data_IF_297837213314
#
_entry.id   IF_297837213314
#
_cell.length_a   1.000
_cell.length_b   1.000
_cell.length_c   1.000
_cell.angle_alpha   90.00
_cell.angle_beta   90.00
_cell.angle_gamma   90.00
#
_symmetry.space_group_name_H-M   'P 1'
#
loop_
_entity.id
_entity.type
_entity.pdbx_description
1 polymer ?
#
# COMPACT_ATOMS: atom_id res chain seq x y z
N UNK A 1 13.57 54.73 29.44
CA UNK A 1 12.63 55.64 28.27
C UNK A 1 13.48 55.11 27.20
N UNK A 2 12.68 54.45 26.35
CA UNK A 2 11.22 53.65 25.96
C UNK A 2 10.77 53.69 24.42
N UNK A 3 10.53 52.32 24.31
CA UNK A 3 9.59 52.32 23.25
C UNK A 3 9.78 51.82 21.62
N UNK A 4 9.98 50.91 21.10
CA UNK A 4 9.12 49.71 20.96
C UNK A 4 9.05 49.07 19.66
N UNK A 5 9.13 47.65 19.72
CA UNK A 5 8.81 46.59 18.45
C UNK A 5 7.37 46.49 18.51
N UNK A 6 6.95 46.23 16.83
CA UNK A 6 5.78 46.39 16.57
C UNK A 6 5.72 44.61 16.50
N UNK A 7 5.04 43.66 16.79
CA UNK A 7 4.85 42.16 16.58
C UNK A 7 3.15 42.32 15.54
N UNK A 8 3.64 41.83 14.32
CA UNK A 8 2.28 41.39 13.44
C UNK A 8 1.79 40.17 13.75
N UNK A 9 0.98 39.68 14.77
CA UNK A 9 0.45 38.82 14.77
C UNK A 9 -0.16 38.15 13.58
N UNK A 10 0.15 36.61 13.36
CA UNK A 10 -0.58 36.06 12.13
C UNK A 10 -1.87 35.03 13.24
N UNK A 11 -2.96 35.18 12.63
CA UNK A 11 -4.59 34.59 13.24
C UNK A 11 -4.72 33.54 12.78
N UNK A 12 -4.62 32.61 13.39
CA UNK A 12 -4.74 30.86 12.95
C UNK A 12 -6.36 30.93 13.14
N UNK A 13 -7.26 30.95 11.83
CA UNK A 13 -8.66 30.11 12.36
C UNK A 13 -8.44 28.62 12.73
N UNK A 14 -8.95 28.46 13.64
CA UNK A 14 -9.55 26.93 14.24
C UNK A 14 -10.91 27.06 13.70
N UNK A 15 -11.44 26.01 12.80
CA UNK A 15 -12.58 25.04 12.60
C UNK A 15 -12.40 24.00 13.52
N UNK A 16 -13.55 24.15 14.52
CA UNK A 16 -13.76 22.84 14.49
C UNK A 16 -15.44 22.24 14.36
N UNK A 17 -15.33 21.11 13.97
CA UNK A 17 -16.22 19.93 13.46
C UNK A 17 -17.01 18.88 14.97
N UNK A 18 -17.72 19.11 15.20
CA UNK A 18 -18.05 18.77 16.03
C UNK A 18 -19.45 17.49 15.83
N UNK A 19 -19.60 16.02 15.84
CA UNK A 19 -19.96 15.17 15.40
C UNK A 19 -21.93 14.99 15.82
N UNK A 20 -22.43 14.37 14.51
CA UNK A 20 -23.75 13.97 15.24
C UNK A 20 -23.88 12.32 14.51
N UNK A 21 -23.62 11.17 15.14
CA UNK A 21 -24.55 10.42 14.92
C UNK A 21 -26.10 10.31 14.72
N UNK A 22 -26.14 9.45 13.50
CA UNK A 22 -28.27 9.13 13.76
C UNK A 22 -28.58 7.86 13.42
N UNK A 23 -28.07 6.90 14.37
CA UNK A 23 -28.93 5.41 14.16
C UNK A 23 -30.70 5.62 13.60
N UNK A 24 -31.17 4.83 12.54
CA UNK A 24 -32.38 4.35 12.34
C UNK A 24 -32.88 3.12 12.25
N UNK A 25 -33.32 2.90 13.61
CA UNK A 25 -34.24 1.23 13.25
C UNK A 25 -35.46 1.41 12.81
N UNK A 26 -35.99 0.79 11.79
CA UNK A 26 -37.40 -0.12 11.72
C UNK A 26 -37.52 -0.82 10.38
N UNK A 27 -37.59 -1.68 10.86
CA UNK A 27 -38.99 -2.84 11.77
C UNK A 27 -39.44 -3.73 10.97
N UNK A 28 -39.57 -4.73 11.51
CA UNK A 28 -40.25 -6.19 10.90
C UNK A 28 -41.83 -5.89 11.00
N UNK A 29 -42.62 -6.07 9.57
CA UNK A 29 -43.36 -6.90 9.58
C UNK A 29 -43.44 -8.47 8.51
N UNK A 30 -43.56 -9.93 9.09
CA UNK A 30 -44.18 -11.03 8.20
C UNK A 30 -45.73 -10.91 8.13
N UNK A 31 -46.06 -11.15 6.56
CA UNK A 31 -47.60 -11.40 6.42
C UNK A 31 -47.26 -12.74 5.66
N UNK A 32 -47.62 -13.86 6.14
CA UNK A 32 -48.51 -15.04 5.43
C UNK A 32 -49.79 -14.88 5.06
N UNK A 33 -50.49 -15.13 4.15
CA UNK A 33 -51.72 -15.45 3.48
C UNK A 33 -51.62 -16.19 2.42
N UNK A 34 -52.73 -16.88 1.86
CA UNK A 34 -52.82 -18.31 0.93
C UNK A 34 -53.31 -17.77 -0.78
N UNK A 35 -53.16 -19.06 -1.41
CA UNK A 35 -53.13 -19.29 -2.54
C UNK A 35 -54.91 -19.46 -3.08
N UNK A 36 -55.13 -18.78 -3.87
CA UNK A 36 -56.56 -18.78 -4.65
C UNK A 36 -56.26 -19.62 -6.66
N UNK A 37 -56.25 -20.55 -7.06
CA UNK A 37 -55.86 -21.45 -7.87
C UNK A 37 -56.98 -20.64 -8.60
N UNK A 38 -56.32 -20.61 -10.27
CA UNK A 38 -57.24 -20.31 -11.59
C UNK A 38 -56.96 -21.01 -12.33
N UNK A 39 -57.93 -22.06 -13.47
CA UNK A 39 -57.51 -23.17 -14.30
C UNK A 39 -56.44 -22.33 -15.55
N UNK A 40 -55.57 -22.81 -15.77
CA UNK A 40 -54.90 -22.43 -16.79
C UNK A 40 -55.06 -23.57 -18.34
N UNK A 41 -55.81 -22.87 -19.27
CA UNK A 41 -56.30 -23.51 -20.49
C UNK A 41 -54.66 -23.85 -20.81
N UNK A 42 -54.59 -25.15 -21.45
CA UNK A 42 -53.15 -25.37 -22.51
C UNK A 42 -53.46 -24.98 -23.76
N UNK A 43 -52.07 -24.43 -24.30
CA UNK A 43 -51.93 -23.70 -25.27
C UNK A 43 -50.85 -25.07 -26.27
N UNK A 44 -51.16 -24.66 -27.09
CA UNK A 44 -50.25 -26.13 -28.30
C UNK A 44 -48.76 -25.35 -28.01
N UNK A 45 -47.84 -26.54 -27.98
CA UNK A 45 -46.77 -26.84 -28.40
C UNK A 45 -45.94 -25.60 -29.73
N UNK A 46 -45.55 -24.73 -29.87
CA UNK A 46 -44.53 -24.62 -30.85
C UNK A 46 -43.34 -24.94 -30.60
N UNK A 47 -43.12 -25.25 -31.94
CA UNK A 47 -41.57 -25.83 -32.79
C UNK A 47 -40.43 -24.77 -32.68
N UNK A 48 -40.10 -25.69 -31.25
CA UNK A 48 -38.70 -24.74 -31.35
C UNK A 48 -37.80 -25.23 -32.30
N UNK A 49 -37.15 -24.47 -33.78
CA UNK A 49 -36.22 -24.77 -34.24
C UNK A 49 -34.91 -24.66 -33.19
N UNK A 50 -33.75 -25.61 -32.71
CA UNK A 50 -32.56 -25.32 -32.34
C UNK A 50 -31.72 -23.55 -32.72
N UNK A 51 -31.65 -22.73 -31.67
CA UNK A 51 -31.00 -21.49 -32.04
C UNK A 51 -29.46 -22.24 -31.50
N UNK A 52 -28.47 -21.99 -31.96
CA UNK A 52 -27.66 -22.44 -31.61
C UNK A 52 -26.81 -21.28 -30.71
N UNK A 53 -26.88 -21.62 -30.29
CA UNK A 53 -26.49 -21.15 -28.62
C UNK A 53 -24.97 -21.43 -28.43
N UNK A 54 -24.08 -20.93 -29.53
CA UNK A 54 -22.58 -20.91 -29.59
C UNK A 54 -22.35 -20.44 -28.46
N UNK A 55 -21.87 -21.45 -27.14
CA UNK A 55 -21.15 -21.72 -25.97
C UNK A 55 -20.21 -20.69 -26.89
N UNK A 56 -19.99 -19.40 -25.96
CA UNK A 56 -18.45 -18.85 -25.81
C UNK A 56 -17.59 -19.71 -25.03
N UNK A 57 -16.90 -20.10 -25.64
CA UNK A 57 -15.46 -20.97 -24.48
C UNK A 57 -15.21 -19.71 -24.16
N UNK A 58 -15.10 -19.83 -22.80
CA UNK A 58 -14.57 -19.01 -21.54
C UNK A 58 -13.11 -18.85 -22.18
N UNK A 59 -13.19 -17.26 -22.32
CA UNK A 59 -12.03 -16.64 -22.82
C UNK A 59 -10.54 -17.15 -21.94
N UNK A 60 -9.75 -17.92 -23.23
CA UNK A 60 -7.94 -17.88 -22.92
C UNK A 60 -7.66 -17.07 -21.41
N UNK A 61 -7.09 -17.86 -20.13
CA UNK A 61 -6.64 -16.94 -19.35
C UNK A 61 -4.88 -16.52 -20.24
N UNK A 62 -5.22 -15.40 -20.09
CA UNK A 62 -3.56 -14.60 -20.23
C UNK A 62 -2.33 -14.86 -20.47
N UNK A 63 -1.54 -15.61 -21.33
CA UNK A 63 -0.93 -16.09 -21.20
C UNK A 63 0.45 -15.13 -19.72
N UNK A 64 1.28 -16.43 -19.09
CA UNK A 64 2.04 -15.67 -18.02
C UNK A 64 3.35 -15.26 -18.88
N UNK A 65 4.17 -14.14 -19.07
CA UNK A 65 4.77 -13.69 -19.39
C UNK A 65 6.41 -13.95 -18.39
N UNK A 66 7.87 -14.23 -18.49
CA UNK A 66 8.60 -13.91 -17.91
C UNK A 66 8.91 -13.00 -17.38
N UNK A 67 9.82 -12.99 -16.03
CA UNK A 67 10.35 -11.12 -15.74
C UNK A 67 11.35 -10.38 -16.41
N UNK A 68 11.64 -11.19 -17.16
CA UNK A 68 12.64 -10.58 -18.51
C UNK A 68 11.63 -9.65 -19.87
N UNK A 69 10.77 -10.47 -19.83
CA UNK A 69 10.15 -9.58 -20.94
C UNK A 69 9.26 -8.55 -20.26
N UNK A 70 8.78 -9.24 -18.73
CA UNK A 70 8.40 -7.39 -18.63
C UNK A 70 9.17 -6.35 -17.97
N UNK A 71 10.27 -6.81 -17.59
CA UNK A 71 11.29 -5.66 -17.51
C UNK A 71 11.65 -5.13 -18.81
N UNK A 72 11.53 -5.59 -19.77
CA UNK A 72 11.98 -5.36 -21.15
C UNK A 72 10.62 -4.35 -21.81
N UNK A 73 9.27 -4.62 -21.87
CA UNK A 73 8.66 -4.25 -22.65
C UNK A 73 7.45 -3.52 -21.61
N UNK A 74 8.15 -3.34 -20.36
CA UNK A 74 6.79 -2.95 -19.21
C UNK A 74 7.40 -1.34 -19.06
N UNK A 75 6.32 -0.73 -18.74
CA UNK A 75 6.59 0.84 -17.70
C UNK A 75 7.34 0.54 -16.21
N UNK A 76 8.72 1.16 -16.53
CA UNK A 76 9.67 1.04 -14.89
C UNK A 76 8.88 1.62 -14.22
N UNK A 77 9.08 1.04 -12.98
CA UNK A 77 8.44 1.82 -11.93
C UNK A 77 9.01 3.09 -11.46
N UNK A 78 10.03 3.13 -11.43
CA UNK A 78 10.81 4.32 -11.49
C UNK A 78 11.89 4.24 -12.45
N UNK A 79 12.27 6.09 -11.88
CA UNK A 79 13.42 6.45 -13.02
C UNK A 79 15.26 5.53 -12.51
N UNK A 80 15.36 4.51 -12.67
CA UNK A 80 16.73 3.92 -12.51
C UNK A 80 17.77 4.97 -12.51
N UNK A 81 18.15 5.79 -13.14
CA UNK A 81 19.02 6.79 -13.37
C UNK A 81 19.20 7.90 -12.16
N UNK A 82 17.98 8.17 -11.85
CA UNK A 82 17.54 9.21 -10.41
C UNK A 82 17.52 8.37 -9.58
N UNK A 83 17.88 6.58 -9.20
CA UNK A 83 17.90 6.29 -7.99
C UNK A 83 19.02 5.66 -7.97
N UNK A 84 19.72 5.87 -9.25
CA UNK A 84 21.33 4.57 -8.92
C UNK A 84 21.29 3.24 -8.79
N UNK A 85 19.64 2.28 -8.96
CA UNK A 85 18.78 1.07 -8.73
C UNK A 85 18.01 0.81 -9.83
N UNK A 86 17.61 -0.31 -9.96
CA UNK A 86 15.95 -0.61 -10.76
C UNK A 86 15.22 -0.42 -9.50
N UNK A 87 13.99 -0.41 -10.19
CA UNK A 87 12.95 -0.59 -8.50
C UNK A 87 11.91 -2.13 -9.91
N UNK A 88 12.51 -2.59 -10.88
CA UNK A 88 11.10 -3.81 -11.60
C UNK A 88 10.48 -2.41 -12.48
N UNK A 89 9.60 -3.58 -13.16
CA UNK A 89 8.82 -2.99 -14.18
C UNK A 89 7.69 -3.75 -14.08
N UNK A 90 6.25 -2.73 -14.55
CA UNK A 90 4.87 -3.43 -14.37
C UNK A 90 4.48 -3.26 -16.04
N UNK A 91 3.79 -4.23 -16.85
CA UNK A 91 3.58 -4.66 -18.40
C UNK A 91 2.24 -4.93 -17.89
N UNK A 92 1.08 -4.36 -18.46
CA UNK A 92 -0.35 -4.44 -18.58
C UNK A 92 -0.78 -5.94 -19.19
N UNK A 93 -1.53 -6.67 -19.35
CA UNK A 93 -2.12 -7.31 -19.98
C UNK A 93 -2.16 -6.69 -21.83
N UNK A 94 -2.41 -7.83 -22.68
CA UNK A 94 -2.94 -7.08 -23.62
C UNK A 94 -4.25 -6.48 -23.96
N UNK A 95 -4.38 -4.84 -24.43
CA UNK A 95 -5.44 -4.50 -24.06
C UNK A 95 -5.83 -4.01 -23.10
N UNK A 96 -4.48 -3.83 -22.39
CA UNK A 96 -4.44 -2.95 -20.61
C UNK A 96 -3.81 -1.76 -20.77
N UNK A 97 -3.98 -1.02 -20.05
CA UNK A 97 -2.76 0.55 -20.34
C UNK A 97 -2.64 0.83 -18.75
N UNK A 98 -1.58 1.68 -18.99
CA UNK A 98 -1.04 2.24 -17.06
C UNK A 98 -0.91 3.50 -17.16
N UNK A 99 -1.14 4.00 -16.34
CA UNK A 99 -1.31 5.76 -15.98
C UNK A 99 -0.59 5.82 -15.11
N UNK A 100 0.49 6.39 -14.46
CA UNK A 100 1.38 6.82 -13.46
C UNK A 100 1.64 8.46 -13.51
N UNK A 101 1.48 8.69 -12.15
CA UNK A 101 1.32 9.86 -11.58
C UNK A 101 2.65 10.00 -10.86
N UNK A 102 3.28 11.04 -10.37
CA UNK A 102 4.60 11.58 -9.82
C UNK A 102 3.66 12.05 -8.84
N UNK A 103 3.80 11.77 -7.32
CA UNK A 103 3.72 12.75 -6.31
C UNK A 103 4.40 13.63 -5.34
N UNK A 104 5.39 13.52 -6.08
CA UNK A 104 6.70 14.33 -5.71
C UNK A 104 7.70 13.93 -4.10
N UNK A 105 7.15 12.84 -3.83
CA UNK A 105 7.69 12.45 -2.46
C UNK A 105 8.36 10.89 -2.62
N UNK A 106 9.08 10.84 -3.61
CA UNK A 106 9.64 10.00 -3.61
C UNK A 106 8.44 8.47 -4.23
N UNK A 107 6.97 8.10 -4.03
CA UNK A 107 6.24 7.35 -4.73
C UNK A 107 5.52 8.23 -6.13
N UNK A 108 4.91 7.14 -6.78
CA UNK A 108 4.49 7.25 -8.04
C UNK A 108 2.93 6.53 -7.45
N UNK A 109 1.98 7.49 -8.26
CA UNK A 109 -0.11 6.41 -8.29
C UNK A 109 0.57 5.67 -9.50
N UNK A 110 0.55 4.49 -9.17
CA UNK A 110 -0.10 3.71 -10.77
C UNK A 110 -1.40 3.43 -11.00
N UNK A 111 -2.28 3.38 -11.66
CA UNK A 111 -3.51 3.09 -12.56
C UNK A 111 -3.61 2.29 -13.22
N UNK A 112 -3.85 1.27 -13.02
CA UNK A 112 -3.73 -0.19 -14.53
C UNK A 112 -5.74 -0.06 -14.78
N UNK A 113 -5.80 -0.19 -16.24
CA UNK A 113 -7.26 -0.58 -16.41
C UNK A 113 -7.03 -1.89 -17.48
N UNK A 114 -7.63 -2.99 -17.62
CA UNK A 114 -7.75 -4.04 -17.89
C UNK A 114 -8.99 -4.68 -18.11
N UNK A 115 -9.47 -5.86 -18.96
CA UNK A 115 -10.55 -6.54 -18.70
C UNK A 115 -9.90 -7.61 -17.78
N UNK A 116 -11.05 -8.08 -16.95
CA UNK A 116 -10.99 -9.16 -15.66
C UNK A 116 -10.12 -9.99 -15.50
N UNK A 117 -9.30 -10.15 -14.66
CA UNK A 117 -8.55 -11.30 -14.32
C UNK A 117 -7.26 -10.71 -14.36
N UNK A 118 -6.00 -11.14 -14.26
CA UNK A 118 -5.24 -10.77 -14.28
C UNK A 118 -5.03 -9.45 -15.46
N UNK A 119 -4.54 -8.28 -14.52
CA UNK A 119 -4.42 -7.04 -15.45
C UNK A 119 -2.96 -6.51 -15.80
N UNK A 120 -2.01 -6.57 -15.26
CA UNK A 120 -0.99 -6.35 -14.82
C UNK A 120 0.17 -7.54 -14.52
N UNK A 121 1.22 -7.40 -14.56
CA UNK A 121 2.16 -8.42 -14.63
C UNK A 121 3.67 -7.28 -13.90
N UNK A 122 4.14 -7.71 -12.50
CA UNK A 122 4.71 -6.85 -12.06
C UNK A 122 6.44 -7.82 -12.03
N UNK A 123 7.60 -7.45 -12.62
CA UNK A 123 9.05 -8.33 -12.34
C UNK A 123 9.60 -7.01 -11.23
N UNK A 124 10.16 -7.88 -10.42
CA UNK A 124 11.58 -7.22 -9.51
C UNK A 124 12.89 -6.95 -10.48
N UNK A 125 13.84 -6.61 -10.32
CA UNK A 125 14.85 -6.43 -10.93
C UNK A 125 15.81 -7.76 -11.26
N UNK A 126 16.63 -8.09 -12.10
CA UNK A 126 17.23 -9.20 -12.68
C UNK A 126 17.55 -9.84 -11.24
N UNK A 127 17.11 -11.21 -11.09
CA UNK A 127 18.03 -12.04 -10.00
C UNK A 127 16.98 -11.86 -8.19
N UNK A 128 15.99 -10.34 -8.62
CA UNK A 128 15.21 -10.22 -7.57
C UNK A 128 14.11 -11.42 -7.63
N UNK A 129 12.95 -10.45 -6.29
CA UNK A 129 11.91 -11.45 -6.16
C UNK A 129 11.01 -10.36 -5.61
N UNK A 130 9.44 -10.62 -5.90
CA UNK A 130 8.49 -10.44 -5.47
C UNK A 130 7.80 -10.69 -4.22
N UNK A 131 7.63 -10.16 -2.88
CA UNK A 131 6.97 -10.94 -1.78
C UNK A 131 5.93 -9.83 -1.06
N UNK A 132 4.36 -10.55 -1.12
CA UNK A 132 3.16 -10.19 -0.83
C UNK A 132 3.28 -10.69 0.47
N UNK A 133 2.88 -9.17 0.93
CA UNK A 133 3.13 -9.05 2.43
C UNK A 133 1.32 -9.85 3.22
N UNK A 134 1.36 -9.81 4.61
CA UNK A 134 -0.35 -9.95 4.89
C UNK A 134 -1.25 -9.09 4.85
N UNK A 135 -0.85 -7.88 4.87
CA UNK A 135 -1.83 -6.65 4.10
C UNK A 135 -2.27 -6.37 3.01
N UNK A 136 -2.22 -7.30 2.31
CA UNK A 136 -1.82 -7.53 0.47
C UNK A 136 -0.75 -6.17 0.10
N UNK A 137 -0.19 -5.53 0.78
CA UNK A 137 0.84 -4.90 0.17
C UNK A 137 2.25 -5.94 -0.67
N UNK A 138 2.99 -5.25 -1.66
CA UNK A 138 4.08 -5.97 -2.23
C UNK A 138 5.30 -5.23 -2.04
N UNK A 139 6.34 -6.37 -1.52
CA UNK A 139 7.52 -5.51 -1.79
C UNK A 139 8.62 -6.55 -2.83
N UNK A 140 8.97 -5.45 -3.95
CA UNK A 140 10.32 -6.14 -4.61
C UNK A 140 11.52 -5.79 -4.29
N UNK A 141 12.64 -6.75 -4.29
CA UNK A 141 13.65 -7.41 -3.50
C UNK A 141 14.71 -7.42 -4.92
N UNK A 142 16.09 -6.68 -4.82
CA UNK A 142 17.01 -6.90 -5.62
C UNK A 142 17.56 -8.59 -5.25
N UNK A 143 18.57 -8.50 -6.31
CA UNK A 143 19.62 -10.01 -5.81
C UNK A 143 19.98 -10.01 -4.51
N UNK A 144 20.55 -8.65 -4.28
CA UNK A 144 21.24 -9.01 -2.72
C UNK A 144 19.61 -8.94 -1.31
N UNK A 145 18.70 -8.78 -2.03
CA UNK A 145 17.51 -8.90 -0.95
C UNK A 145 17.19 -7.44 -0.25
N UNK A 146 17.78 -6.82 -0.73
CA UNK A 146 17.63 -5.27 -0.66
C UNK A 146 15.76 -4.96 -1.12
N UNK A 147 14.95 -4.25 -0.12
CA UNK A 147 13.79 -3.73 -0.69
C UNK A 147 14.44 -2.33 -2.14
N UNK A 148 14.06 -2.71 -2.90
CA UNK A 148 13.75 -1.40 -3.77
C UNK A 148 12.19 -0.99 -4.50
N UNK A 149 11.69 -1.22 -3.89
CA UNK A 149 10.34 -1.01 -4.24
C UNK A 149 9.06 -1.60 -3.23
N UNK A 150 8.26 -0.47 -2.74
CA UNK A 150 7.09 -1.06 -2.46
C UNK A 150 5.71 -0.62 -3.09
N UNK A 151 4.99 -1.42 -3.40
CA UNK A 151 3.56 -1.41 -3.54
C UNK A 151 2.80 -1.63 -2.76
N UNK A 152 2.20 -0.13 -2.46
CA UNK A 152 0.50 -0.62 -1.95
C UNK A 152 -0.65 -1.82 -2.12
N UNK A 153 -1.44 -2.02 -0.75
CA UNK A 153 -2.42 -2.96 -1.39
C UNK A 153 -3.28 -2.24 -2.68
N UNK A 154 -3.88 -3.00 -4.17
CA UNK A 154 -3.90 -2.22 -4.98
C UNK A 154 -6.15 -2.38 -4.50
N UNK A 155 -6.33 -1.15 -5.05
CA UNK A 155 -7.77 -1.25 -4.57
C UNK A 155 -8.67 -0.32 -6.18
N UNK A 156 -9.55 -0.51 -6.44
CA UNK A 156 -10.44 0.14 -7.37
C UNK A 156 -10.78 1.25 -6.59
N UNK A 157 -11.59 2.25 -7.84
CA UNK A 157 -12.27 3.37 -7.43
C UNK A 157 -13.56 3.22 -6.23
N UNK A 158 -14.39 1.88 -5.69
CA UNK A 158 -15.20 1.58 -4.99
C UNK A 158 -14.87 1.23 -3.76
N UNK A 159 -13.35 1.31 -3.78
CA UNK A 159 -12.86 0.54 -2.52
C UNK A 159 -12.55 -0.90 -2.27
N UNK A 160 -13.22 -1.57 -3.42
CA UNK A 160 -12.98 -2.84 -3.68
C UNK A 160 -11.01 -3.57 -3.87
N UNK A 161 -10.95 -4.44 -2.89
CA UNK A 161 -9.62 -4.55 -3.03
C UNK A 161 -9.06 -5.74 -4.32
N UNK A 162 -8.37 -5.26 -5.05
CA UNK A 162 -7.62 -6.36 -6.04
C UNK A 162 -6.16 -7.03 -5.11
N UNK A 163 -5.81 -8.04 -5.61
CA UNK A 163 -4.90 -8.71 -5.19
C UNK A 163 -3.49 -8.82 -5.96
N UNK A 164 -1.81 -9.00 -5.30
CA UNK A 164 -1.07 -9.32 -5.78
C UNK A 164 -1.04 -11.43 -5.93
N UNK A 165 -0.82 -11.64 -6.36
CA UNK A 165 -0.58 -13.00 -6.68
C UNK A 165 0.99 -13.78 -7.11
N UNK A 166 1.79 -13.97 -6.80
CA UNK A 166 2.87 -14.35 -6.85
C UNK A 166 2.70 -15.93 -8.28
N UNK A 167 3.64 -15.09 -9.03
CA UNK A 167 3.18 -16.75 -10.57
C UNK A 167 4.69 -16.66 -11.04
N UNK A 168 5.44 -17.80 -10.53
CA UNK A 168 6.86 -18.05 -11.31
C UNK A 168 7.78 -16.48 -10.66
N UNK A 169 8.51 -16.20 -11.47
CA UNK A 169 9.78 -14.66 -11.14
C UNK A 169 8.56 -13.70 -11.34
N UNK A 170 7.48 -13.43 -11.55
CA UNK A 170 6.50 -12.40 -11.52
C UNK A 170 5.17 -12.41 -10.63
N UNK A 171 4.74 -11.10 -10.33
CA UNK A 171 3.45 -11.00 -9.94
C UNK A 171 2.36 -10.27 -10.50
N UNK A 172 1.25 -11.34 -10.40
CA UNK A 172 0.07 -11.08 -11.03
C UNK A 172 -0.49 -10.05 -10.34
N UNK A 173 -1.00 -8.58 -10.96
CA UNK A 173 -2.03 -7.60 -10.48
C UNK A 173 -3.17 -8.35 -11.26
N UNK A 174 -4.06 -9.35 -9.68
CA UNK A 174 -5.26 -9.34 -9.81
C UNK A 174 -6.71 -8.89 -10.09
N UNK A 175 -7.03 -9.05 -10.20
CA UNK A 175 -8.58 -7.54 -10.07
C UNK A 175 -9.93 -7.65 -10.98
N UNK A 176 -11.16 -6.77 -11.41
CA UNK A 176 -11.90 -6.70 -11.10
C UNK A 176 -12.10 -6.09 -12.58
N UNK A 177 -13.06 -5.83 -13.71
CA UNK A 177 -12.75 -4.57 -14.57
C UNK A 177 -13.21 -3.52 -14.39
N UNK A 178 -12.39 -2.25 -14.57
CA UNK A 178 -12.06 -1.09 -14.37
C UNK A 178 -10.75 -0.57 -13.92
N UNK A 179 -10.35 0.65 -13.63
CA UNK A 179 -9.31 0.75 -12.79
C UNK A 179 -9.07 0.17 -11.98
N UNK A 180 -7.51 0.08 -11.41
CA UNK A 180 -7.43 -0.66 -9.95
C UNK A 180 -5.83 0.17 -10.13
N UNK A 181 -6.06 0.69 -8.66
CA UNK A 181 -4.96 1.77 -8.28
C UNK A 181 -4.29 1.26 -7.28
N UNK A 182 -3.08 1.84 -6.82
CA UNK A 182 -2.09 1.52 -5.54
C UNK A 182 -0.87 2.38 -6.02
N UNK A 183 -0.06 2.80 -4.63
CA UNK A 183 1.20 3.65 -4.48
C UNK A 183 2.42 2.63 -4.64
N UNK A 184 3.32 3.05 -5.13
CA UNK A 184 4.60 2.25 -5.95
C UNK A 184 5.43 3.12 -4.89
N UNK A 185 6.29 2.88 -4.33
CA UNK A 185 7.41 3.56 -3.28
C UNK A 185 8.53 3.09 -3.36
N UNK A 186 9.59 4.28 -4.00
CA UNK A 186 10.97 3.97 -4.03
C UNK A 186 12.08 4.28 -3.28
N UNK A 187 11.45 5.61 -2.52
CA UNK A 187 12.52 6.49 -1.91
C UNK A 187 11.46 6.49 -0.58
N UNK A 188 12.12 5.79 0.33
CA UNK A 188 10.88 5.48 1.55
C UNK A 188 11.83 6.59 2.88
N UNK A 189 13.05 7.10 2.64
CA UNK A 189 13.99 7.68 3.98
C UNK A 189 14.14 9.14 2.93
N UNK A 190 13.34 10.26 3.72
CA UNK A 190 14.22 11.45 3.41
C UNK A 190 15.48 12.36 4.06
N UNK A 191 15.39 11.57 5.43
CA UNK A 191 16.48 12.02 6.35
C UNK A 191 16.98 11.30 7.35
N UNK A 192 18.25 11.03 7.75
CA UNK A 192 18.88 10.11 9.19
C UNK A 192 19.63 11.26 9.53
N UNK A 193 19.98 11.57 10.52
CA UNK A 193 20.94 12.53 11.63
C UNK A 193 20.88 12.11 12.65
N UNK A 194 22.48 12.06 13.17
CA UNK A 194 22.35 11.68 14.33
C UNK A 194 23.05 12.85 15.14
N UNK A 195 22.30 13.06 16.46
CA UNK A 195 22.49 13.74 17.60
C UNK A 195 22.27 13.71 18.93
N UNK A 196 21.82 14.58 20.14
CA UNK A 196 21.45 14.21 20.85
C UNK A 196 19.72 14.73 20.65
N UNK A 197 19.03 13.69 21.81
CA UNK A 197 17.48 13.87 22.33
C UNK A 197 17.61 13.05 23.16
N UNK A 198 16.55 13.66 24.06
CA UNK A 198 16.12 12.81 25.30
C UNK A 198 17.25 12.92 26.74
N UNK A 199 18.21 13.12 26.38
CA UNK A 199 19.33 12.74 27.60
C UNK A 199 20.62 11.82 27.05
N UNK A 200 20.25 11.72 25.43
CA UNK A 200 21.41 10.50 25.01
C UNK A 200 21.60 11.04 23.47
N UNK A 201 22.54 10.12 22.68
CA UNK A 201 22.89 10.02 21.34
C UNK A 201 21.73 9.42 20.46
N UNK A 202 20.81 9.86 19.56
CA UNK A 202 19.88 9.76 18.72
C UNK A 202 19.64 9.85 17.28
N UNK A 203 19.49 9.21 16.65
CA UNK A 203 18.93 8.89 15.51
C UNK A 203 17.82 9.68 14.69
N UNK A 204 17.73 10.93 14.09
CA UNK A 204 16.67 11.77 13.79
C UNK A 204 16.04 11.10 12.48
N UNK A 205 14.92 10.27 12.33
CA UNK A 205 14.83 9.58 10.97
C UNK A 205 13.41 10.28 10.45
N UNK A 206 13.65 10.47 9.08
CA UNK A 206 12.74 11.78 8.44
C UNK A 206 11.87 10.64 7.12
N UNK A 207 10.64 9.53 7.74
CA UNK A 207 10.68 9.07 6.32
C UNK A 207 9.49 9.53 5.36
N UNK A 208 9.56 9.65 4.44
CA UNK A 208 8.80 10.31 2.96
C UNK A 208 7.27 10.12 3.53
N UNK A 209 6.67 10.87 3.13
CA UNK A 209 4.98 11.51 3.36
C UNK A 209 4.21 10.05 2.91
N UNK A 210 4.27 9.33 1.85
CA UNK A 210 4.14 7.93 1.17
C UNK A 210 4.21 6.70 2.52
N UNK A 211 5.87 7.12 3.15
CA UNK A 211 5.63 5.89 4.30
C UNK A 211 4.96 5.84 5.63
N UNK A 212 4.52 6.85 5.91
CA UNK A 212 3.82 7.41 6.77
C UNK A 212 2.37 6.82 6.73
N UNK A 213 1.75 7.16 5.79
CA UNK A 213 0.58 6.64 5.61
C UNK A 213 0.45 5.44 4.78
N UNK A 214 1.53 4.39 4.77
CA UNK A 214 1.55 2.95 4.09
C UNK A 214 1.42 2.04 4.64
N UNK A 215 1.52 0.42 3.95
CA UNK A 215 1.19 -0.82 4.59
C UNK A 215 2.36 -1.08 5.11
N UNK A 216 2.29 -2.78 5.40
CA UNK A 216 3.41 -3.19 5.55
C UNK A 216 4.85 -3.52 4.45
N UNK A 217 4.86 -3.49 3.31
CA UNK A 217 5.40 -3.14 2.31
C UNK A 217 6.77 -1.59 2.45
N UNK A 218 5.85 -0.50 2.76
CA UNK A 218 6.38 0.51 2.88
C UNK A 218 7.40 0.61 3.91
N UNK A 219 6.78 0.46 5.07
CA UNK A 219 7.63 0.19 6.40
C UNK A 219 8.90 -0.84 6.24
N UNK A 220 8.85 -1.83 6.03
CA UNK A 220 9.85 -2.31 5.27
C UNK A 220 10.87 -1.95 4.23
N UNK A 221 10.17 -1.14 3.62
CA UNK A 221 10.93 -0.14 2.53
C UNK A 221 11.72 0.77 3.02
N UNK A 222 10.98 1.70 4.08
CA UNK A 222 11.97 2.22 5.15
C UNK A 222 13.06 1.89 5.98
N UNK A 223 12.76 0.52 6.87
CA UNK A 223 13.51 -0.50 7.72
C UNK A 223 14.92 -0.83 6.74
N UNK A 224 14.54 -1.47 5.92
CA UNK A 224 15.59 -1.72 4.61
C UNK A 224 16.44 -0.61 4.17
N UNK A 225 15.98 0.35 4.14
CA UNK A 225 16.86 1.67 3.67
C UNK A 225 17.45 2.25 4.54
N UNK A 226 16.87 2.27 5.52
CA UNK A 226 17.56 3.19 6.96
C UNK A 226 18.53 1.91 7.24
N UNK A 227 18.51 0.82 7.51
CA UNK A 227 20.01 -0.29 8.18
C UNK A 227 21.18 0.03 6.75
N UNK A 228 20.49 0.03 5.93
CA UNK A 228 21.46 0.21 4.58
C UNK A 228 22.51 1.39 4.43
N UNK A 229 21.60 2.88 5.27
CA UNK A 229 22.35 4.01 5.55
C UNK A 229 22.94 4.22 7.15
N UNK A 230 22.58 3.56 7.51
CA UNK A 230 22.74 3.48 9.45
C UNK A 230 22.48 2.38 9.54
N UNK A 231 23.87 1.29 9.45
CA UNK A 231 23.86 -0.05 10.33
C UNK A 231 23.36 -0.12 11.48
N UNK A 232 23.40 0.56 12.38
CA UNK A 232 23.19 0.99 13.57
C UNK A 232 21.91 0.78 13.91
N UNK A 233 21.00 0.85 12.75
CA UNK A 233 19.44 1.55 13.07
C UNK A 233 19.14 -0.16 13.10
N UNK A 234 20.10 -1.34 12.53
CA UNK A 234 19.49 -2.35 12.12
C UNK A 234 19.58 -3.56 13.64
N UNK A 235 19.97 -2.53 14.26
CA UNK A 235 19.70 -3.06 15.91
C UNK A 235 18.39 -3.41 16.50
N UNK A 236 17.52 -4.62 17.10
CA UNK A 236 16.22 -5.36 17.19
C UNK A 236 15.86 -4.09 18.31
N UNK A 237 16.43 -3.22 19.32
CA UNK A 237 15.75 -2.24 20.14
C UNK A 237 15.07 -1.14 18.89
N UNK A 238 16.46 -0.21 17.99
CA UNK A 238 15.97 0.79 17.15
C UNK A 238 15.15 0.26 16.14
N UNK A 239 15.00 -0.91 15.39
CA UNK A 239 14.44 -1.24 14.60
C UNK A 239 12.70 -1.67 15.38
N UNK A 240 12.48 -1.88 16.77
CA UNK A 240 11.10 -2.18 17.18
C UNK A 240 10.96 -0.67 17.73
N UNK A 241 12.05 0.18 17.86
CA UNK A 241 11.08 2.25 18.07
C UNK A 241 10.83 2.21 16.80
N UNK A 242 11.74 2.10 15.81
CA UNK A 242 11.08 2.78 14.35
C UNK A 242 9.29 1.82 14.12
N UNK A 243 9.22 1.20 14.55
CA UNK A 243 7.87 0.26 14.03
C UNK A 243 6.72 1.05 15.11
N UNK A 244 7.16 1.07 16.49
CA UNK A 244 6.06 2.09 17.06
C UNK A 244 6.18 3.32 16.54
N UNK A 245 7.06 3.88 16.23
CA UNK A 245 7.10 5.37 15.73
C UNK A 245 5.58 5.72 14.56
N UNK A 246 6.01 4.19 13.50
CA UNK A 246 5.17 4.39 12.81
C UNK A 246 3.43 3.82 13.07
N UNK A 247 3.38 3.16 14.18
CA UNK A 247 2.28 2.95 14.91
C UNK A 247 1.31 4.34 15.34
N UNK A 248 2.17 5.17 16.41
CA UNK A 248 1.96 5.53 17.83
C UNK A 248 2.36 7.34 17.10
N UNK A 249 3.25 7.42 16.01
CA UNK A 249 4.12 8.38 16.11
C UNK A 249 4.06 9.45 14.63
N UNK A 250 3.44 8.84 13.99
CA UNK A 250 3.12 9.20 12.35
C UNK A 250 3.03 10.76 12.38
N UNK A 251 2.25 11.45 12.45
CA UNK A 251 2.38 13.01 12.35
C UNK A 251 3.66 13.53 12.67
N UNK A 252 4.43 13.08 13.09
CA UNK A 252 5.54 13.76 13.81
C UNK A 252 6.38 14.41 12.40
N UNK A 253 6.91 15.00 12.97
CA UNK A 253 8.20 15.65 11.48
C UNK A 253 9.18 14.58 11.47
N UNK A 254 9.82 14.12 12.79
CA UNK A 254 10.79 12.85 12.46
C UNK A 254 10.56 12.13 14.01
N UNK A 255 11.08 10.86 13.56
CA UNK A 255 11.35 10.17 14.44
C UNK A 255 12.29 9.66 15.31
N UNK A 256 12.49 9.48 16.49
CA UNK A 256 14.31 9.80 17.17
C UNK A 256 14.45 8.22 17.49
N UNK A 257 15.54 7.23 17.18
CA UNK A 257 16.06 5.99 17.66
C UNK A 257 16.98 6.28 18.00
N UNK A 258 16.93 6.23 19.34
CA UNK A 258 17.57 5.58 20.59
C UNK A 258 18.57 4.78 20.92
N UNK A 259 19.82 4.14 21.00
CA UNK A 259 20.64 3.08 20.95
C UNK A 259 20.73 2.49 22.57
N UNK A 260 20.51 3.57 22.81
CA UNK A 260 20.52 3.36 24.49
C UNK A 260 18.70 3.03 24.70
N UNK A 261 18.16 2.94 24.74
CA UNK A 261 16.57 2.48 24.85
C UNK A 261 16.58 0.85 24.83
N UNK A 262 16.38 0.25 26.15
CA UNK A 262 16.15 -1.22 26.52
C UNK A 262 15.19 -1.98 25.40
N UNK A 263 15.86 -2.83 24.89
CA UNK A 263 14.50 -4.00 24.30
C UNK A 263 14.04 -4.31 25.27
N UNK A 264 12.44 -4.24 24.78
CA UNK A 264 11.27 -4.65 25.64
C UNK A 264 10.18 -4.91 24.44
N UNK A 265 9.25 -6.26 25.21
CA UNK A 265 8.14 -6.45 24.03
C UNK A 265 7.48 -5.53 23.29
N UNK A 266 6.64 -5.25 22.45
CA UNK A 266 6.12 -4.36 21.93
C UNK A 266 5.04 -3.76 22.34
N UNK A 267 4.19 -4.56 23.24
CA UNK A 267 2.87 -3.91 23.86
C UNK A 267 3.86 -3.12 24.73
N UNK A 268 4.63 -3.22 25.58
CA UNK A 268 5.63 -2.63 26.69
C UNK A 268 5.89 -0.96 25.70
N UNK A 269 6.05 -1.24 24.64
CA UNK A 269 6.84 0.11 23.77
C UNK A 269 5.48 0.45 23.18
N UNK A 270 4.77 0.27 23.14
CA UNK A 270 3.51 0.93 22.86
C UNK A 270 2.61 1.81 24.19
N UNK A 271 2.66 0.62 24.91
CA UNK A 271 1.78 1.35 26.02
C UNK A 271 2.87 2.66 26.84
N UNK A 272 4.20 2.55 26.51
CA UNK A 272 5.17 3.54 27.20
C UNK A 272 5.46 4.65 25.94
N UNK A 273 4.46 4.82 24.64
CA UNK A 273 4.50 5.59 23.81
C UNK A 273 5.75 5.99 22.87
N UNK A 274 6.35 4.98 22.59
CA UNK A 274 7.55 4.61 22.13
C UNK A 274 8.77 4.71 22.94
N UNK A 275 8.50 5.00 24.08
CA UNK A 275 9.14 5.58 24.45
C UNK A 275 10.04 4.92 26.25
N UNK A 276 10.22 3.58 26.13
CA UNK A 276 10.40 3.14 27.19
C UNK A 276 12.04 3.34 27.89
N UNK A 277 11.78 3.33 29.03
CA UNK A 277 13.09 3.40 29.91
C UNK A 277 13.82 2.12 30.75
N UNK A 278 14.64 1.59 31.30
CA UNK A 278 15.17 0.88 32.39
C UNK A 278 14.48 -0.10 32.94
N UNK A 279 13.52 1.28 33.50
CA UNK A 279 12.39 0.75 34.45
C UNK A 279 10.87 0.07 33.99
N UNK A 280 11.07 0.07 32.75
CA UNK A 280 10.07 -1.15 31.89
C UNK A 280 10.38 -2.43 31.41
N UNK A 281 11.49 -2.64 31.58
CA UNK A 281 12.79 -4.08 30.68
C UNK A 281 12.84 -5.09 31.79
#
# INVERSE_FOLDING_TARGET
MGRGGSARGVLASRAAWAGAAAAVVAGLTAGCGPDDGAPVTPSPPASTAPTSTGTASPGAAPAVPDAGTVLQDGVPLADAARLGHDAGSLLPVDGGDVQVVDQGDGSVVATVQAPPGALAWVAPPPGGRGEVQTDGSLTLHDGAGTVVAALAAPVTADGTRASWRPVGDVVALDGPAGPVSFVVGTVPLEGATWGEAEGGRSLAVVPAPWVRDGGLAAQQALASRLSATEPEAASPSMQAQLWCHVLGARDKASWNLEPWRPEVPTTTLLATRCNPTDDDA
#
